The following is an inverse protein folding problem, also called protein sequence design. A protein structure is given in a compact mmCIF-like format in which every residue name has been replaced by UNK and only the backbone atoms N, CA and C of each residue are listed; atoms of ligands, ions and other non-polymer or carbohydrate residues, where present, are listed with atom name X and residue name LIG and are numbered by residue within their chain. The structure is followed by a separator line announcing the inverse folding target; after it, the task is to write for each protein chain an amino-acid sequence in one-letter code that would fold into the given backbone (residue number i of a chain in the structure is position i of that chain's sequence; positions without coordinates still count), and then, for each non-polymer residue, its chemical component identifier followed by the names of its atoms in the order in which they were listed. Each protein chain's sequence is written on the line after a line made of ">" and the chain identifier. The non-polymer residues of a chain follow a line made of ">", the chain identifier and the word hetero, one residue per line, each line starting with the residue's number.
data_IF_631638663893
#
_entry.id   IF_631638663893
#
_cell.length_a   1.000
_cell.length_b   1.000
_cell.length_c   1.000
_cell.angle_alpha   90.00
_cell.angle_beta   90.00
_cell.angle_gamma   90.00
#
_symmetry.space_group_name_H-M   'P 1'
#
loop_
_entity.id
_entity.type
_entity.pdbx_description
1 polymer ?
#
# COMPACT_ATOMS: atom_id res chain seq x y z
N UNK A 1 16.01 22.92 -3.58
CA UNK A 1 15.81 22.35 -2.28
C UNK A 1 14.50 22.47 -1.61
N UNK A 2 14.57 20.97 -0.79
CA UNK A 2 13.33 20.74 -0.32
C UNK A 2 13.25 21.63 0.95
N UNK A 3 11.67 22.44 1.13
CA UNK A 3 11.96 23.51 2.08
C UNK A 3 10.71 23.43 3.26
N UNK A 4 11.25 23.39 3.88
CA UNK A 4 9.82 22.86 5.22
C UNK A 4 10.05 23.54 6.50
N UNK A 5 8.78 23.99 7.16
CA UNK A 5 8.85 24.56 8.42
C UNK A 5 8.38 23.83 9.20
N UNK A 6 8.87 23.77 10.56
CA UNK A 6 8.35 22.75 11.44
C UNK A 6 8.27 23.75 12.79
N UNK A 7 6.47 23.74 13.12
CA UNK A 7 5.90 24.45 14.23
C UNK A 7 5.79 23.60 15.73
N UNK A 8 7.02 23.48 16.09
CA UNK A 8 6.66 22.67 17.95
C UNK A 8 5.64 23.28 18.89
N UNK A 9 4.61 22.68 19.22
CA UNK A 9 3.23 23.35 19.87
C UNK A 9 4.11 22.45 21.24
N UNK A 10 4.55 21.23 21.36
CA UNK A 10 4.82 20.84 22.58
C UNK A 10 6.21 20.55 22.75
N UNK A 11 6.91 21.03 23.92
CA UNK A 11 8.17 20.53 24.36
C UNK A 11 8.61 18.69 23.88
N UNK A 12 7.60 18.26 24.07
CA UNK A 12 7.43 16.36 24.18
C UNK A 12 8.14 16.17 22.92
N UNK A 13 8.09 16.98 21.96
CA UNK A 13 8.33 16.22 20.67
C UNK A 13 9.94 16.26 20.67
N UNK A 14 10.68 17.05 21.35
CA UNK A 14 12.18 16.96 21.25
C UNK A 14 12.44 15.41 22.05
N UNK A 15 11.82 15.17 22.87
CA UNK A 15 12.06 13.73 23.61
C UNK A 15 12.13 12.72 23.11
N UNK A 16 10.60 12.76 22.33
CA UNK A 16 10.19 11.59 21.61
C UNK A 16 11.32 11.29 20.31
N UNK A 17 11.41 12.40 19.60
CA UNK A 17 12.25 12.41 18.63
C UNK A 17 14.02 11.87 19.23
N UNK A 18 14.43 12.01 20.37
CA UNK A 18 15.90 11.52 20.96
C UNK A 18 15.39 10.32 21.40
N UNK A 19 14.44 9.93 21.64
CA UNK A 19 13.92 8.66 22.17
C UNK A 19 13.43 7.54 21.17
N UNK A 20 12.96 7.68 19.86
CA UNK A 20 12.56 6.71 19.42
C UNK A 20 12.92 7.68 17.47
N UNK A 21 13.91 8.61 17.57
CA UNK A 21 13.56 8.89 16.46
C UNK A 21 12.69 9.32 15.32
N UNK A 22 12.58 8.01 14.26
CA UNK A 22 11.76 8.04 13.13
C UNK A 22 10.18 8.01 13.42
N UNK A 23 10.35 6.36 14.10
CA UNK A 23 9.15 6.74 15.70
C UNK A 23 8.58 7.69 15.84
N UNK A 24 9.38 8.51 16.87
CA UNK A 24 8.99 9.43 17.80
C UNK A 24 8.72 10.51 16.84
N UNK A 25 9.12 10.80 16.17
CA UNK A 25 8.97 12.13 14.55
C UNK A 25 7.11 10.94 14.42
N UNK A 26 7.01 10.47 14.50
CA UNK A 26 5.31 9.80 13.68
C UNK A 26 4.79 10.00 14.77
N UNK A 27 5.11 10.00 16.00
CA UNK A 27 4.14 9.54 17.24
C UNK A 27 3.75 11.36 17.73
N UNK A 28 4.87 11.96 17.25
CA UNK A 28 4.56 13.58 17.65
C UNK A 28 3.87 13.93 16.28
N UNK A 29 4.11 13.80 15.22
CA UNK A 29 3.49 13.90 14.14
C UNK A 29 1.57 14.02 14.22
N UNK A 30 1.20 12.68 14.84
CA UNK A 30 -0.01 12.16 15.11
C UNK A 30 -0.77 12.59 16.44
N UNK A 31 -0.07 13.09 17.45
CA UNK A 31 -0.82 13.40 18.46
C UNK A 31 -0.56 15.36 18.48
N UNK A 32 -0.24 15.94 17.28
CA UNK A 32 -0.10 17.13 17.57
C UNK A 32 0.81 18.40 17.82
N UNK A 33 1.97 17.02 18.16
CA UNK A 33 3.20 17.97 18.56
C UNK A 33 4.05 18.74 18.07
N UNK A 34 3.70 18.50 16.57
CA UNK A 34 4.50 19.50 15.66
C UNK A 34 4.15 19.72 14.62
N UNK A 35 3.76 20.95 13.97
CA UNK A 35 2.94 21.29 12.69
C UNK A 35 4.07 21.13 11.92
N UNK A 36 3.90 20.25 10.31
CA UNK A 36 4.83 20.92 9.64
C UNK A 36 4.08 21.13 8.13
N UNK A 37 4.61 22.46 7.82
CA UNK A 37 4.31 23.07 6.47
C UNK A 37 4.20 21.76 4.98
N UNK A 38 5.13 20.98 5.05
CA UNK A 38 5.36 20.10 4.08
C UNK A 38 5.44 18.58 4.45
N UNK A 39 5.22 17.65 4.73
CA UNK A 39 5.39 16.41 5.13
C UNK A 39 6.34 15.80 4.30
N UNK A 40 5.94 15.83 2.79
CA UNK A 40 6.87 15.41 1.57
C UNK A 40 8.16 16.04 1.89
N UNK A 41 8.62 16.99 1.96
CA UNK A 41 9.83 18.16 1.81
C UNK A 41 10.84 17.62 3.06
N UNK A 42 9.83 17.68 4.15
CA UNK A 42 9.98 16.94 5.59
C UNK A 42 11.22 15.45 5.24
N UNK A 43 10.53 15.14 4.84
CA UNK A 43 10.51 13.42 4.33
C UNK A 43 12.25 13.55 3.81
N UNK A 44 12.20 13.95 2.52
CA UNK A 44 13.18 14.52 1.71
C UNK A 44 14.63 14.78 2.69
N UNK A 45 13.83 15.61 3.01
CA UNK A 45 15.25 16.58 4.09
C UNK A 45 16.19 15.38 5.22
N UNK A 46 14.87 14.59 5.98
CA UNK A 46 15.41 13.59 6.50
C UNK A 46 16.12 12.48 5.52
N UNK A 47 15.88 12.12 4.34
CA UNK A 47 16.79 10.95 3.56
C UNK A 47 17.49 11.60 3.07
N UNK A 48 17.94 12.94 2.44
CA UNK A 48 19.58 13.65 2.31
C UNK A 48 19.90 13.41 3.61
N UNK A 49 19.67 14.17 4.83
CA UNK A 49 20.64 13.81 5.96
C UNK A 49 20.71 12.35 6.77
N UNK A 50 20.34 11.04 5.96
CA UNK A 50 20.28 10.27 6.26
C UNK A 50 21.63 9.55 7.12
N UNK A 51 22.46 10.12 6.93
CA UNK A 51 24.16 9.54 7.06
C UNK A 51 24.34 10.65 8.38
N UNK A 52 23.65 11.63 8.64
CA UNK A 52 24.27 12.51 9.59
C UNK A 52 23.24 12.43 10.78
N UNK A 53 21.65 11.52 10.78
CA UNK A 53 20.66 11.54 11.69
C UNK A 53 21.04 9.80 11.80
N UNK A 54 21.87 8.74 11.31
CA UNK A 54 22.49 7.67 12.15
C UNK A 54 23.33 7.39 12.40
N UNK A 55 23.53 7.19 13.92
CA UNK A 55 24.13 7.01 15.36
C UNK A 55 25.79 6.25 14.62
N UNK A 56 25.67 5.51 13.69
CA UNK A 56 26.60 4.53 13.19
C UNK A 56 27.35 5.16 11.90
N UNK A 57 27.80 6.32 11.33
CA UNK A 57 28.87 6.74 10.57
C UNK A 57 29.76 7.62 10.97
N UNK A 58 30.08 7.90 11.96
CA UNK A 58 30.97 8.59 12.89
C UNK A 58 31.79 7.75 13.86
N UNK A 59 32.64 7.11 12.58
CA UNK A 59 33.45 6.35 13.04
C UNK A 59 34.78 5.83 11.75
N UNK A 60 35.18 6.88 10.91
CA UNK A 60 36.35 7.02 9.97
C UNK A 60 36.37 8.01 9.12
N UNK A 61 36.77 8.69 10.70
CA UNK A 61 38.21 9.77 10.32
C UNK A 61 38.94 9.58 11.00
N UNK A 62 40.24 9.73 10.62
CA UNK A 62 41.74 9.56 10.84
C UNK A 62 42.28 11.17 10.83
N UNK A 63 42.60 11.28 12.22
CA UNK A 63 43.16 12.69 12.84
C UNK A 63 44.04 13.17 11.83
N UNK A 64 43.90 14.61 11.67
CA UNK A 64 45.10 15.64 11.61
C UNK A 64 44.45 16.89 12.30
N UNK A 65 45.30 17.54 12.69
CA UNK A 65 44.95 18.38 14.20
C UNK A 65 45.02 20.14 13.96
N UNK A 66 44.36 20.50 14.91
CA UNK A 66 44.84 21.42 15.39
C UNK A 66 43.70 22.68 16.13
N UNK A 67 43.78 22.24 17.21
CA UNK A 67 42.85 23.63 18.58
C UNK A 67 42.17 24.80 18.10
N UNK A 68 40.97 24.43 18.78
CA UNK A 68 40.08 25.66 19.60
C UNK A 68 39.01 25.32 20.07
N UNK A 69 38.41 25.79 21.33
CA UNK A 69 37.70 25.58 22.09
C UNK A 69 36.63 24.14 21.65
N UNK A 70 37.18 23.55 23.33
CA UNK A 70 36.59 22.19 23.85
C UNK A 70 34.89 23.34 24.42
N UNK A 71 33.81 22.66 23.69
CA UNK A 71 32.53 22.38 24.73
C UNK A 71 31.72 21.69 23.71
N UNK A 72 30.72 20.96 24.57
CA UNK A 72 29.94 19.82 24.00
C UNK A 72 30.58 18.12 23.64
N UNK A 73 31.57 17.83 24.43
CA UNK A 73 32.07 16.31 24.56
C UNK A 73 31.54 15.82 25.94
N UNK A 74 30.34 15.87 26.49
CA UNK A 74 29.86 14.94 27.15
C UNK A 74 28.84 14.49 27.54
N UNK A 75 28.62 14.35 26.12
CA UNK A 75 27.06 13.63 25.75
C UNK A 75 27.05 11.89 24.79
N UNK A 76 28.01 12.21 24.23
CA UNK A 76 28.21 10.89 23.25
C UNK A 76 28.81 9.53 23.72
N UNK A 77 29.05 9.38 25.56
CA UNK A 77 29.74 8.24 25.58
C UNK A 77 29.03 7.28 26.20
N UNK A 78 27.78 7.68 27.23
CA UNK A 78 26.51 7.32 27.76
C UNK A 78 25.32 6.63 27.38
N UNK A 79 25.39 6.69 25.52
CA UNK A 79 24.54 6.39 25.02
C UNK A 79 24.17 4.69 24.32
N UNK A 80 25.66 4.24 24.54
CA UNK A 80 26.31 3.02 23.79
C UNK A 80 25.54 1.51 24.61
N UNK A 81 25.83 1.64 25.98
CA UNK A 81 25.25 0.92 27.27
C UNK A 81 23.88 0.63 27.26
N UNK A 82 22.77 2.22 27.53
CA UNK A 82 21.73 2.05 27.11
C UNK A 82 21.09 1.58 25.99
N UNK A 83 21.02 1.82 24.81
CA UNK A 83 21.15 1.32 23.24
C UNK A 83 20.85 -0.71 23.60
N UNK A 84 22.22 -1.30 23.81
CA UNK A 84 22.30 -2.09 24.52
C UNK A 84 21.75 -3.22 25.36
N UNK A 85 21.54 -2.52 26.40
CA UNK A 85 21.11 -3.37 27.36
C UNK A 85 19.28 -2.96 28.04
N UNK A 86 19.40 -2.23 27.15
CA UNK A 86 17.56 -1.81 27.27
C UNK A 86 17.17 -1.82 26.23
N UNK A 87 17.28 -1.28 25.56
CA UNK A 87 16.77 -1.47 23.44
C UNK A 87 16.33 -2.65 23.16
N UNK A 88 17.66 -3.75 23.40
CA UNK A 88 17.71 -4.71 22.86
C UNK A 88 16.85 -6.11 23.25
N UNK A 89 16.78 -5.98 24.72
CA UNK A 89 15.54 -6.84 25.43
C UNK A 89 13.92 -6.41 25.12
N UNK A 90 13.99 -5.14 24.83
CA UNK A 90 12.37 -4.55 24.46
C UNK A 90 12.36 -4.62 23.02
N UNK A 91 13.02 -4.40 22.42
CA UNK A 91 12.39 -4.89 20.95
C UNK A 91 12.65 -6.14 20.65
N UNK A 92 13.34 -7.49 21.23
CA UNK A 92 13.27 -8.87 21.06
C UNK A 92 11.81 -9.36 21.50
N UNK A 93 11.18 -8.87 22.89
CA UNK A 93 10.04 -8.66 23.80
C UNK A 93 8.71 -8.13 22.58
N UNK A 94 9.29 -7.15 21.97
CA UNK A 94 8.19 -6.56 21.31
C UNK A 94 8.30 -7.53 20.01
N UNK A 95 9.19 -7.58 19.21
CA UNK A 95 9.16 -8.94 18.05
C UNK A 95 9.05 -10.58 18.54
N UNK A 96 9.12 -10.68 19.68
CA UNK A 96 8.31 -12.09 19.62
C UNK A 96 6.91 -12.17 20.08
N UNK A 97 6.09 -11.01 20.14
CA UNK A 97 5.01 -11.02 20.65
C UNK A 97 4.64 -10.92 18.86
N UNK A 98 5.17 -10.51 18.04
CA UNK A 98 4.76 -10.43 16.85
C UNK A 98 5.24 -11.67 16.09
N UNK A 99 5.07 -12.73 16.18
CA UNK A 99 4.59 -14.44 15.38
C UNK A 99 3.83 -14.31 14.60
N UNK A 100 3.85 -14.28 13.55
CA UNK A 100 2.79 -14.66 12.23
C UNK A 100 2.02 -16.07 12.65
N UNK A 101 1.25 -15.92 13.80
CA UNK A 101 0.51 -17.07 14.03
C UNK A 101 -0.82 -17.35 12.86
N UNK A 102 -1.32 -18.61 13.07
CA UNK A 102 -2.66 -18.28 11.70
C UNK A 102 -3.42 -17.52 12.51
N UNK A 103 -3.91 -17.46 14.04
CA UNK A 103 -4.94 -16.65 14.53
C UNK A 103 -4.16 -15.14 14.60
N UNK A 104 -3.31 -15.34 14.37
CA UNK A 104 -2.70 -13.53 14.38
C UNK A 104 -3.23 -12.81 12.91
N UNK A 105 -2.58 -13.98 11.90
CA UNK A 105 -3.11 -13.18 10.79
C UNK A 105 -4.28 -12.91 10.57
N UNK A 106 -5.15 -13.64 10.64
CA UNK A 106 -6.46 -13.42 10.42
C UNK A 106 -7.19 -12.12 11.08
N UNK A 107 -6.71 -11.81 12.63
CA UNK A 107 -6.81 -10.81 13.63
C UNK A 107 -6.48 -9.45 12.74
N UNK A 108 -5.09 -9.96 12.56
CA UNK A 108 -4.82 -8.21 11.78
C UNK A 108 -5.57 -7.91 10.85
N UNK A 109 -5.67 -9.06 9.54
CA UNK A 109 -6.25 -8.67 8.44
C UNK A 109 -7.63 -7.77 8.54
N UNK A 110 -8.65 -8.82 9.37
CA UNK A 110 -9.34 -8.21 9.96
C UNK A 110 -9.07 -6.77 10.79
N UNK A 111 -8.58 -6.63 11.10
CA UNK A 111 -8.54 -5.31 12.10
C UNK A 111 -8.01 -4.14 11.27
N UNK A 112 -7.76 -4.64 10.09
CA UNK A 112 -7.07 -3.28 9.38
C UNK A 112 -8.29 -2.92 8.33
N UNK A 113 -8.73 -3.70 7.58
CA UNK A 113 -9.51 -3.72 6.23
C UNK A 113 -11.11 -3.80 7.03
N UNK A 114 -11.48 -4.04 8.33
CA UNK A 114 -12.56 -4.20 8.64
C UNK A 114 -13.03 -2.75 9.59
N UNK A 115 -12.12 -2.20 9.17
CA UNK A 115 -12.74 -0.12 9.87
C UNK A 115 -14.12 0.23 9.45
N UNK A 116 -14.06 0.21 7.97
CA UNK A 116 -15.13 0.84 7.53
C UNK A 116 -15.50 0.90 6.12
N UNK A 117 -15.38 0.41 5.30
CA UNK A 117 -15.78 -0.18 3.60
C UNK A 117 -16.88 0.96 3.38
N UNK A 118 -17.58 2.19 3.80
CA UNK A 118 -17.74 3.39 3.38
C UNK A 118 -16.92 4.53 3.34
N UNK A 119 -15.69 4.19 4.39
CA UNK A 119 -14.60 4.93 4.17
C UNK A 119 -13.57 4.99 3.14
N UNK A 120 -13.13 3.40 2.93
CA UNK A 120 -12.35 2.86 1.35
C UNK A 120 -13.05 3.43 0.27
N UNK A 121 -14.61 3.49 0.14
CA UNK A 121 -15.48 4.12 -1.04
C UNK A 121 -15.59 5.90 -0.93
N UNK A 122 -14.78 6.28 -0.23
CA UNK A 122 -14.89 7.56 -0.36
C UNK A 122 -13.32 8.43 -0.72
N UNK A 123 -12.37 7.67 -0.67
CA UNK A 123 -11.16 8.00 -1.38
C UNK A 123 -10.57 7.25 -2.58
N UNK A 124 -10.89 5.47 -1.97
CA UNK A 124 -11.03 4.79 -3.55
C UNK A 124 -11.63 4.85 -4.62
N UNK A 125 -11.41 4.87 -6.18
CA UNK A 125 -11.90 4.84 -7.29
C UNK A 125 -13.48 3.93 -7.16
N UNK A 126 -14.42 3.95 -8.11
CA UNK A 126 -15.45 2.92 -7.94
C UNK A 126 -15.57 1.36 -8.24
N UNK A 127 -14.13 1.22 -8.72
CA UNK A 127 -13.99 -0.26 -8.27
C UNK A 127 -13.50 -1.02 -6.99
N UNK A 128 -13.47 0.36 -5.82
CA UNK A 128 -12.67 -0.05 -4.65
C UNK A 128 -11.47 -0.90 -5.09
N UNK A 129 -10.45 -0.49 -5.93
CA UNK A 129 -9.30 -1.47 -5.34
C UNK A 129 -7.99 -0.31 -4.70
N UNK A 130 -7.66 -1.33 -3.87
CA UNK A 130 -6.29 -0.98 -2.79
C UNK A 130 -5.11 -1.13 -3.12
N UNK A 131 -4.96 -1.08 -4.07
CA UNK A 131 -3.14 -1.81 -4.56
C UNK A 131 -2.81 -0.60 -5.89
N UNK A 132 -1.71 -0.96 -6.55
CA UNK A 132 -1.46 0.12 -7.25
C UNK A 132 -1.39 0.27 -8.40
N UNK A 133 -2.08 1.53 -8.66
CA UNK A 133 -2.54 1.46 -10.61
C UNK A 133 -1.83 1.86 -11.18
N UNK A 134 -1.99 1.88 -12.38
CA UNK A 134 -0.83 1.75 -13.66
C UNK A 134 -1.17 3.01 -14.55
N UNK A 135 -0.34 3.97 -14.56
CA UNK A 135 -0.99 5.11 -15.27
C UNK A 135 -0.35 5.21 -16.81
N UNK A 136 -0.57 6.09 -17.58
CA UNK A 136 -0.07 6.52 -18.74
C UNK A 136 0.86 7.48 -18.88
N UNK A 137 0.65 8.56 -17.89
CA UNK A 137 2.06 9.21 -17.77
C UNK A 137 2.09 9.15 -16.04
N UNK A 138 3.13 9.32 -15.66
CA UNK A 138 3.39 9.37 -14.28
C UNK A 138 2.97 10.88 -13.62
N UNK A 139 3.45 11.92 -14.11
CA UNK A 139 3.59 13.17 -13.58
C UNK A 139 1.92 14.06 -13.92
N UNK A 140 1.09 13.39 -14.91
CA UNK A 140 0.47 14.05 -15.66
C UNK A 140 -0.91 14.92 -14.54
N UNK A 141 -1.29 14.53 -13.16
CA UNK A 141 -1.48 14.98 -12.20
C UNK A 141 -1.03 16.26 -11.48
N UNK A 142 0.20 16.34 -11.99
CA UNK A 142 1.17 17.82 -11.61
C UNK A 142 1.28 19.05 -12.69
N UNK A 143 0.34 18.66 -13.70
CA UNK A 143 0.49 19.38 -14.86
C UNK A 143 -0.79 20.43 -14.00
N UNK A 144 -0.32 21.56 -14.67
CA UNK A 144 -0.99 22.73 -14.13
C UNK A 144 -2.58 23.04 -14.29
N UNK A 145 -3.42 22.29 -15.18
CA UNK A 145 -4.71 21.95 -15.75
C UNK A 145 -5.33 20.87 -15.21
N UNK A 146 -4.81 19.78 -14.60
CA UNK A 146 -5.15 18.64 -13.60
C UNK A 146 -5.50 18.32 -12.44
N UNK A 147 -5.41 19.70 -11.23
CA UNK A 147 -5.23 19.60 -10.29
C UNK A 147 -7.04 19.59 -10.24
N UNK A 148 -6.93 18.62 -9.23
CA UNK A 148 -8.34 18.25 -8.29
C UNK A 148 -8.91 19.97 -7.55
N UNK A 149 -9.70 20.54 -7.43
CA UNK A 149 -10.33 21.52 -7.43
C UNK A 149 -9.79 21.82 -6.08
N UNK A 150 -8.68 22.28 -5.05
CA UNK A 150 -8.50 22.51 -3.92
C UNK A 150 -10.35 23.40 -3.49
N UNK A 151 -10.38 23.00 -2.31
CA UNK A 151 -11.52 24.10 -1.90
C UNK A 151 -11.00 25.61 -1.38
N UNK A 152 -11.94 26.43 -2.02
CA UNK A 152 -11.40 27.43 -1.95
C UNK A 152 -11.40 28.27 0.08
N UNK A 153 -9.97 28.28 0.30
CA UNK A 153 -9.63 28.56 1.67
C UNK A 153 -10.09 30.22 1.96
N UNK A 154 -11.06 30.50 2.51
CA UNK A 154 -11.60 31.74 3.33
C UNK A 154 -10.42 32.48 3.35
N UNK A 155 -10.29 33.24 2.63
CA UNK A 155 -9.01 34.59 2.61
C UNK A 155 -8.45 35.55 1.81
N UNK A 156 -9.64 36.61 1.91
CA UNK A 156 -9.45 37.94 1.04
C UNK A 156 -9.60 38.21 -0.34
N UNK A 157 -10.37 37.65 -1.16
CA UNK A 157 -10.38 38.73 -2.42
C UNK A 157 -9.29 40.05 -2.54
N UNK A 158 -8.69 39.85 -3.87
CA UNK A 158 -7.30 40.97 -4.09
C UNK A 158 -8.20 41.18 -5.44
N UNK A 159 -8.94 42.88 -5.33
CA UNK A 159 -9.47 42.89 -6.90
C UNK A 159 -8.14 43.70 -7.85
N UNK A 160 -7.76 42.42 -8.59
CA UNK A 160 -6.53 43.08 -9.38
C UNK A 160 -6.34 42.59 -10.45
N UNK A 161 -7.73 42.05 -11.51
CA UNK A 161 -7.17 41.88 -12.96
C UNK A 161 -8.19 41.60 -13.73
N UNK A 162 -9.10 43.11 -14.08
CA UNK A 162 -9.72 42.99 -15.03
C UNK A 162 -8.76 43.50 -16.35
N UNK A 163 -9.10 41.97 -17.74
CA UNK A 163 -9.15 42.66 -18.77
C UNK A 163 -10.41 42.50 -19.82
N UNK A 164 -10.72 43.64 -20.44
CA UNK A 164 -11.71 43.61 -20.44
C UNK A 164 -12.15 42.98 -22.25
N UNK A 165 -13.89 42.25 -21.90
CA UNK A 165 -13.88 41.69 -23.09
C UNK A 165 -14.28 42.34 -24.52
N UNK A 166 -13.78 42.42 -25.30
CA UNK A 166 -13.73 42.76 -27.02
C UNK A 166 -12.83 42.57 -27.83
N UNK A 167 -12.91 41.43 -28.32
CA UNK A 167 -12.81 40.72 -29.87
C UNK A 167 -12.51 40.05 -30.12
N UNK A 168 -13.67 39.32 -30.69
CA UNK A 168 -12.80 38.07 -32.09
C UNK A 168 -12.61 37.04 -31.65
N UNK A 169 -12.81 35.86 -32.60
CA UNK A 169 -14.23 35.39 -33.42
C UNK A 169 -14.61 34.05 -33.82
N UNK A 170 -15.88 34.18 -33.48
CA UNK A 170 -16.77 32.43 -34.23
C UNK A 170 -15.74 31.76 -34.82
N UNK A 171 -15.35 30.39 -34.21
CA UNK A 171 -15.58 29.52 -35.43
C UNK A 171 -16.22 28.13 -34.28
N UNK A 172 -17.60 28.17 -34.80
CA UNK A 172 -17.99 26.76 -34.67
C UNK A 172 -17.95 25.82 -35.80
N UNK A 173 -18.43 24.75 -35.15
CA UNK A 173 -18.62 23.78 -35.68
C UNK A 173 -17.83 22.49 -34.80
N UNK A 174 -17.53 21.84 -33.99
CA UNK A 174 -17.70 20.74 -32.70
C UNK A 174 -18.81 20.26 -32.42
N UNK A 175 -19.36 19.07 -32.05
CA UNK A 175 -20.85 18.87 -31.42
C UNK A 175 -19.71 19.09 -29.95
N UNK A 176 -20.32 18.75 -28.56
CA UNK A 176 -19.86 18.88 -27.48
C UNK A 176 -20.12 17.42 -27.17
N UNK A 177 -18.26 16.70 -27.53
CA UNK A 177 -18.18 15.60 -27.06
C UNK A 177 -18.88 15.64 -25.70
N UNK A 178 -19.70 14.86 -25.02
CA UNK A 178 -20.06 14.58 -23.77
C UNK A 178 -19.06 14.12 -23.07
N UNK A 179 -17.77 14.45 -22.68
CA UNK A 179 -16.91 13.79 -22.06
C UNK A 179 -16.88 13.53 -20.77
N UNK A 180 -18.06 12.30 -21.00
CA UNK A 180 -17.28 11.82 -19.37
C UNK A 180 -16.47 11.95 -18.91
N UNK A 181 -15.91 12.67 -17.71
CA UNK A 181 -14.84 12.98 -16.75
C UNK A 181 -14.56 11.90 -16.56
N UNK A 182 -13.64 10.76 -16.87
CA UNK A 182 -13.52 9.39 -16.60
C UNK A 182 -12.53 9.62 -15.58
N UNK A 183 -12.63 8.79 -14.52
CA UNK A 183 -12.29 9.30 -13.85
C UNK A 183 -10.70 8.41 -13.58
N UNK A 184 -9.73 9.39 -13.59
CA UNK A 184 -7.92 8.77 -13.89
C UNK A 184 -7.58 7.30 -13.00
N UNK A 185 -8.19 7.78 -12.00
CA UNK A 185 -7.89 6.71 -11.05
C UNK A 185 -8.32 5.57 -11.12
N UNK A 186 -9.77 5.27 -11.72
CA UNK A 186 -10.47 4.63 -12.06
C UNK A 186 -9.92 3.52 -13.26
N UNK A 187 -9.19 4.51 -14.72
CA UNK A 187 -9.09 4.11 -15.38
C UNK A 187 -7.17 3.63 -15.22
N UNK A 188 -7.16 4.17 -14.44
CA UNK A 188 -5.67 3.54 -13.77
C UNK A 188 -5.37 1.86 -13.76
N UNK A 189 -6.57 1.66 -12.42
CA UNK A 189 -7.07 0.66 -11.46
C UNK A 189 -7.33 -0.26 -12.93
N UNK A 190 -8.19 -0.12 -13.91
CA UNK A 190 -8.52 -0.70 -14.69
C UNK A 190 -7.79 -1.12 -15.91
N UNK A 191 -7.00 -0.36 -16.45
CA UNK A 191 -5.66 -0.44 -16.89
C UNK A 191 -4.43 -1.32 -16.02
N UNK A 192 -4.58 -1.30 -15.00
CA UNK A 192 -3.56 -2.51 -13.99
C UNK A 192 -3.96 -3.73 -14.06
N UNK A 193 -5.53 -3.77 -14.06
CA UNK A 193 -6.17 -5.48 -13.57
C UNK A 193 -6.18 -6.12 -15.34
N UNK A 194 -6.25 -4.92 -16.53
CA UNK A 194 -6.29 -5.68 -17.87
C UNK A 194 -4.43 -5.93 -17.93
N UNK A 195 -3.81 -5.67 -17.40
CA UNK A 195 -2.52 -5.92 -17.61
C UNK A 195 -2.01 -6.89 -17.02
N UNK A 196 -2.65 -7.25 -15.77
CA UNK A 196 -2.11 -8.74 -14.87
C UNK A 196 -3.05 -9.50 -15.88
N UNK A 197 -4.19 -9.61 -16.10
CA UNK A 197 -4.96 -10.48 -16.78
C UNK A 197 -4.37 -10.70 -18.13
N UNK A 198 -4.04 -9.98 -18.79
CA UNK A 198 -2.80 -10.13 -20.69
C UNK A 198 -1.94 -10.89 -19.85
N UNK A 199 -1.06 -10.42 -18.94
CA UNK A 199 -0.32 -11.47 -18.57
C UNK A 199 -0.06 -12.75 -17.77
N UNK A 200 -1.60 -12.64 -17.27
CA UNK A 200 -1.91 -14.21 -17.09
C UNK A 200 -2.55 -15.38 -17.95
N UNK A 201 -2.17 -14.68 -19.74
CA UNK A 201 -2.89 -15.48 -20.98
C UNK A 201 -4.11 -16.42 -20.50
N UNK A 202 -4.99 -15.29 -19.75
CA UNK A 202 -6.59 -16.01 -19.36
C UNK A 202 -7.29 -16.38 -21.25
N UNK A 203 -7.57 -17.69 -20.49
CA UNK A 203 -8.34 -18.22 -22.27
C UNK A 203 -9.72 -18.83 -21.56
N UNK A 204 -10.94 -19.30 -22.93
CA UNK A 204 -12.05 -19.25 -22.61
C UNK A 204 -11.47 -21.20 -22.13
N UNK A 205 -12.51 -21.06 -20.83
CA UNK A 205 -12.56 -22.79 -20.34
C UNK A 205 -11.65 -22.79 -19.38
N UNK A 206 -10.85 -21.98 -18.89
CA UNK A 206 -9.64 -22.53 -17.90
C UNK A 206 -10.52 -22.15 -16.38
N UNK A 207 -9.88 -22.64 -15.37
CA UNK A 207 -10.11 -22.08 -13.54
C UNK A 207 -8.96 -21.06 -13.26
N UNK A 208 -8.92 -20.08 -12.65
CA UNK A 208 -8.70 -18.80 -11.82
C UNK A 208 -8.34 -18.98 -10.62
N UNK A 209 -7.56 -19.19 -9.63
CA UNK A 209 -7.69 -18.79 -8.56
C UNK A 209 -6.58 -17.48 -8.36
N UNK A 210 -7.96 -16.70 -7.29
CA UNK A 210 -7.45 -15.28 -7.16
C UNK A 210 -6.98 -15.59 -5.27
N UNK A 211 -5.36 -15.19 -5.12
CA UNK A 211 -5.30 -15.59 -4.10
C UNK A 211 -5.49 -13.68 -3.29
N UNK A 212 -6.19 -12.91 -2.27
CA UNK A 212 -6.73 -12.06 -1.77
C UNK A 212 -8.04 -11.32 -3.12
N UNK A 213 -8.62 -11.80 -2.55
CA UNK A 213 -10.51 -11.31 -3.59
C UNK A 213 -10.11 -9.50 -3.43
N UNK A 214 -10.07 -9.14 -1.98
CA UNK A 214 -10.41 -7.54 -1.89
C UNK A 214 -11.64 -7.89 -1.43
N UNK A 215 -12.01 -6.66 -2.62
CA UNK A 215 -13.35 -6.42 -2.85
C UNK A 215 -14.43 -6.76 -4.06
N UNK A 216 -13.40 -7.41 -5.01
CA UNK A 216 -13.81 -8.79 -6.05
C UNK A 216 -13.71 -7.75 -7.12
N UNK A 217 -13.03 -6.97 -7.77
CA UNK A 217 -12.36 -5.70 -8.72
C UNK A 217 -11.79 -6.92 -9.43
N UNK A 218 -10.97 -8.03 -9.53
CA UNK A 218 -10.10 -8.80 -10.15
C UNK A 218 -11.26 -9.70 -10.81
N UNK A 219 -11.69 -10.50 -9.88
CA UNK A 219 -12.86 -11.53 -10.39
C UNK A 219 -13.52 -11.18 -11.03
N UNK A 220 -14.72 -9.59 -10.90
CA UNK A 220 -15.39 -8.90 -11.60
C UNK A 220 -15.12 -8.77 -13.33
N UNK A 221 -14.19 -8.36 -13.68
CA UNK A 221 -13.36 -7.65 -14.61
C UNK A 221 -12.93 -8.89 -15.43
N UNK A 222 -12.20 -9.61 -14.86
CA UNK A 222 -11.92 -11.33 -15.56
C UNK A 222 -13.82 -12.20 -16.14
N UNK A 223 -14.22 -11.97 -15.30
CA UNK A 223 -15.51 -12.63 -15.43
C UNK A 223 -16.22 -12.30 -16.47
N UNK A 224 -15.89 -10.74 -16.42
CA UNK A 224 -16.97 -9.82 -17.70
C UNK A 224 -15.49 -10.03 -18.96
N UNK A 225 -14.48 -9.94 -18.95
CA UNK A 225 -13.88 -10.16 -20.52
C UNK A 225 -13.79 -11.89 -20.50
N UNK A 226 -13.96 -12.83 -19.71
CA UNK A 226 -13.99 -13.97 -20.17
C UNK A 226 -15.04 -14.74 -19.84
N UNK A 227 -15.93 -14.86 -20.91
CA UNK A 227 -17.28 -15.79 -20.37
C UNK A 227 -17.42 -17.01 -19.79
N UNK A 228 -16.51 -18.38 -20.56
CA UNK A 228 -16.32 -19.41 -19.66
C UNK A 228 -15.14 -19.56 -18.57
N UNK A 229 -14.60 -18.62 -17.77
CA UNK A 229 -13.63 -18.63 -17.02
C UNK A 229 -14.70 -18.92 -15.85
N UNK A 230 -13.87 -19.86 -14.78
CA UNK A 230 -14.45 -20.31 -13.41
C UNK A 230 -13.34 -19.15 -12.28
N UNK A 231 -13.46 -18.78 -11.41
CA UNK A 231 -12.99 -17.87 -10.88
C UNK A 231 -13.30 -18.42 -9.34
N UNK A 232 -12.15 -19.23 -8.68
CA UNK A 232 -12.06 -19.46 -7.26
C UNK A 232 -12.00 -18.00 -6.45
N UNK A 233 -12.05 -17.28 -5.58
CA UNK A 233 -11.73 -16.39 -5.02
C UNK A 233 -10.97 -16.44 -3.28
N UNK A 234 -10.24 -15.85 -2.83
CA UNK A 234 -10.05 -16.17 -1.42
C UNK A 234 -9.80 -14.92 -0.86
N UNK A 235 -10.14 -14.88 0.32
CA UNK A 235 -9.73 -14.09 1.66
C UNK A 235 -10.32 -14.62 2.99
N UNK A 236 -9.41 -13.38 4.05
CA UNK A 236 -9.79 -13.79 5.20
C UNK A 236 -10.62 -12.45 6.00
N UNK A 237 -11.29 -12.09 5.03
CA UNK A 237 -12.04 -10.63 5.78
C UNK A 237 -13.12 -11.27 5.90
N UNK A 238 -14.16 -11.16 6.70
CA UNK A 238 -15.60 -11.76 6.26
C UNK A 238 -16.35 -10.13 5.83
N UNK A 239 -15.94 -8.51 5.90
CA UNK A 239 -16.46 -7.84 5.33
C UNK A 239 -16.20 -7.44 3.91
N UNK A 240 -14.66 -7.77 3.71
CA UNK A 240 -14.49 -7.71 2.27
C UNK A 240 -15.51 -9.08 1.54
N UNK A 241 -15.26 -10.01 1.47
CA UNK A 241 -15.96 -11.17 1.43
C UNK A 241 -17.61 -11.12 1.29
N UNK A 242 -18.50 -10.02 1.90
CA UNK A 242 -19.59 -9.47 2.14
C UNK A 242 -19.95 -8.76 0.93
N UNK A 243 -19.13 -7.66 0.95
CA UNK A 243 -19.23 -6.42 -0.12
C UNK A 243 -19.10 -6.99 -1.71
N UNK A 244 -17.87 -8.20 -1.44
CA UNK A 244 -17.35 -8.42 -2.92
C UNK A 244 -18.83 -9.48 -3.44
N UNK A 245 -19.40 -10.28 -2.42
CA UNK A 245 -20.53 -11.01 -2.73
C UNK A 245 -21.77 -10.20 -3.51
N UNK A 246 -21.85 -8.79 -2.66
CA UNK A 246 -22.88 -8.03 -2.98
C UNK A 246 -22.54 -7.26 -4.41
N UNK A 247 -21.62 -7.10 -4.96
CA UNK A 247 -20.69 -6.61 -5.99
C UNK A 247 -20.85 -7.23 -7.38
N UNK A 248 -20.77 -8.77 -6.82
CA UNK A 248 -20.93 -9.61 -7.69
C UNK A 248 -22.36 -10.22 -8.28
N UNK A 249 -22.77 -9.84 -7.36
CA UNK A 249 -24.77 -10.74 -7.28
C UNK A 249 -25.46 -9.49 -8.47
N UNK A 250 -24.76 -8.31 -7.99
CA UNK A 250 -24.87 -6.87 -8.92
C UNK A 250 -25.22 -7.20 -10.41
N UNK A 251 -23.56 -7.68 -10.75
CA UNK A 251 -24.04 -8.09 -12.45
C UNK A 251 -24.71 -8.82 -13.17
N UNK A 252 -25.10 -9.88 -12.42
CA UNK A 252 -26.23 -10.38 -13.04
C UNK A 252 -25.87 -12.01 -12.91
N UNK A 253 -26.78 -12.94 -12.59
CA UNK A 253 -26.95 -14.16 -12.39
C UNK A 253 -25.99 -14.82 -13.39
N UNK A 254 -25.99 -15.00 -14.58
CA UNK A 254 -24.64 -15.51 -15.44
C UNK A 254 -23.42 -15.57 -14.89
N UNK A 255 -22.70 -14.01 -14.53
CA UNK A 255 -21.62 -13.62 -14.04
C UNK A 255 -21.02 -14.54 -12.75
N UNK A 256 -22.63 -14.06 -11.87
CA UNK A 256 -22.05 -14.52 -10.22
C UNK A 256 -22.34 -15.92 -10.06
N UNK A 257 -22.79 -16.81 -10.81
CA UNK A 257 -22.75 -18.58 -11.07
C UNK A 257 -21.58 -18.77 -11.01
N UNK A 258 -20.17 -18.04 -12.19
CA UNK A 258 -18.87 -18.44 -12.40
C UNK A 258 -17.70 -18.10 -11.21
N UNK A 259 -18.05 -16.96 -10.31
CA UNK A 259 -17.28 -16.31 -8.98
C UNK A 259 -17.64 -16.58 -7.77
N UNK A 260 -16.85 -17.34 -7.37
CA UNK A 260 -17.50 -18.05 -6.00
C UNK A 260 -15.66 -17.39 -4.71
N UNK A 261 -16.52 -16.70 -4.03
CA UNK A 261 -16.11 -16.28 -2.95
C UNK A 261 -15.59 -16.63 -1.37
N UNK A 262 -14.82 -17.14 -1.42
CA UNK A 262 -14.43 -18.28 0.15
C UNK A 262 -13.76 -17.26 0.93
N UNK A 263 -14.30 -17.65 2.08
CA UNK A 263 -13.71 -16.74 3.06
C UNK A 263 -12.78 -18.02 3.81
N UNK A 264 -11.36 -18.45 3.62
CA UNK A 264 -10.78 -19.19 4.04
C UNK A 264 -9.66 -18.53 4.13
N UNK A 265 -8.30 -19.48 4.51
CA UNK A 265 -6.88 -19.06 4.71
C UNK A 265 -6.54 -19.67 3.38
N UNK A 266 -5.51 -19.55 2.88
CA UNK A 266 -4.74 -20.00 1.59
C UNK A 266 -3.93 -21.01 2.19
N UNK A 267 -3.35 -21.11 3.14
CA UNK A 267 -2.79 -22.02 3.91
C UNK A 267 -3.66 -23.55 3.82
N UNK A 268 -4.60 -23.40 4.25
CA UNK A 268 -5.65 -24.56 4.81
C UNK A 268 -6.19 -24.78 3.41
N UNK A 269 -5.99 -24.67 2.04
CA UNK A 269 -6.68 -24.31 0.93
C UNK A 269 -6.80 -26.14 0.66
N UNK A 270 -5.84 -26.66 0.42
CA UNK A 270 -5.81 -28.22 0.50
C UNK A 270 -6.69 -29.55 0.97
N UNK A 271 -6.30 -28.84 2.33
CA UNK A 271 -7.11 -29.30 3.64
C UNK A 271 -8.82 -29.16 3.21
N UNK A 272 -9.03 -28.12 3.13
CA UNK A 272 -10.49 -27.57 3.00
C UNK A 272 -11.12 -28.24 1.46
N UNK A 273 -10.46 -28.13 0.67
CA UNK A 273 -10.68 -28.56 -0.85
C UNK A 273 -9.86 -29.51 -1.21
N UNK A 274 -9.68 -30.70 -1.15
CA UNK A 274 -8.47 -31.58 -1.41
C UNK A 274 -8.71 -31.62 -3.25
N UNK A 275 -9.94 -31.61 -3.71
CA UNK A 275 -10.32 -31.42 -5.30
C UNK A 275 -9.26 -30.64 -6.01
N UNK A 276 -8.89 -29.27 -5.00
CA UNK A 276 -7.96 -28.06 -5.96
C UNK A 276 -6.51 -28.39 -5.91
N UNK A 277 -6.03 -29.76 -5.50
CA UNK A 277 -4.88 -30.45 -6.20
C UNK A 277 -4.68 -30.47 -7.40
N UNK A 278 -3.87 -29.45 -8.07
CA UNK A 278 -3.41 -29.20 -9.94
C UNK A 278 -4.92 -28.80 -10.52
N UNK A 279 -5.86 -28.08 -9.71
CA UNK A 279 -7.23 -28.02 -10.55
C UNK A 279 -7.10 -26.52 -11.14
N UNK A 280 -5.91 -25.94 -10.91
CA UNK A 280 -5.81 -23.98 -11.60
C UNK A 280 -5.01 -24.01 -12.87
N UNK A 281 -5.66 -23.28 -13.95
CA UNK A 281 -4.42 -23.36 -15.15
C UNK A 281 -4.23 -21.69 -14.46
N UNK A 282 -4.70 -21.21 -13.68
CA UNK A 282 -3.90 -19.73 -13.45
C UNK A 282 -4.38 -19.10 -12.04
N UNK A 283 -3.21 -18.29 -11.37
CA UNK A 283 -3.11 -18.05 -10.02
C UNK A 283 -2.58 -16.60 -10.35
N UNK A 284 -3.63 -16.08 -9.81
CA UNK A 284 -3.33 -14.29 -9.64
C UNK A 284 -3.31 -13.96 -7.92
N UNK A 285 -2.10 -13.15 -7.33
CA UNK A 285 -2.09 -12.89 -6.04
C UNK A 285 -1.60 -10.95 -6.09
N UNK A 286 -2.25 -10.33 -5.61
CA UNK A 286 -2.23 -9.03 -5.83
C UNK A 286 -2.00 -8.27 -4.39
N UNK A 287 -0.65 -7.75 -3.89
CA UNK A 287 -0.69 -7.37 -2.67
C UNK A 287 -1.18 -7.78 -1.47
N UNK A 288 -0.86 -9.08 -1.36
CA UNK A 288 -1.03 -9.64 -0.19
C UNK A 288 0.41 -10.59 0.58
N UNK A 289 1.35 -10.33 -0.43
CA UNK A 289 3.05 -11.44 0.00
C UNK A 289 3.43 -10.83 1.25
N UNK A 290 3.55 -9.63 1.39
CA UNK A 290 3.57 -8.56 2.13
C UNK A 290 2.74 -8.73 3.51
N UNK A 291 1.84 -9.61 3.45
CA UNK A 291 1.35 -10.17 4.60
C UNK A 291 1.59 -11.08 5.33
N UNK A 292 2.16 -12.11 4.06
CA UNK A 292 2.53 -13.44 4.69
C UNK A 292 4.03 -13.59 5.69
N UNK A 293 4.68 -12.72 5.83
CA UNK A 293 5.96 -12.86 6.12
C UNK A 293 6.97 -13.62 5.74
N UNK A 294 8.32 -12.81 6.22
CA UNK A 294 9.36 -13.95 6.02
C UNK A 294 9.42 -15.48 6.01
N UNK A 295 9.20 -15.99 7.32
CA UNK A 295 9.02 -17.13 7.31
C UNK A 295 8.35 -18.16 6.76
N UNK A 296 7.32 -17.38 6.22
CA UNK A 296 5.82 -18.28 5.48
C UNK A 296 5.91 -18.28 3.78
N UNK A 297 7.03 -17.33 3.38
CA UNK A 297 7.25 -17.21 1.72
C UNK A 297 7.37 -18.57 0.37
N UNK A 298 8.18 -19.59 1.47
CA UNK A 298 8.09 -20.80 0.87
C UNK A 298 6.89 -21.67 1.14
N UNK A 299 6.18 -21.41 1.75
CA UNK A 299 5.11 -22.51 2.42
C UNK A 299 3.98 -21.65 1.03
N UNK A 300 4.03 -20.51 0.90
CA UNK A 300 3.04 -19.66 -0.23
C UNK A 300 3.15 -19.97 -1.37
N UNK A 301 4.73 -20.02 -1.83
CA UNK A 301 4.97 -20.61 -2.97
C UNK A 301 4.75 -22.07 -3.44
N UNK A 302 4.80 -23.29 -1.77
CA UNK A 302 4.20 -24.26 -1.78
C UNK A 302 2.87 -24.97 -2.22
N UNK A 303 2.17 -24.33 -1.90
CA UNK A 303 0.26 -24.36 -2.10
C UNK A 303 0.77 -23.79 -3.33
N UNK A 304 0.77 -22.71 -3.66
CA UNK A 304 -0.04 -22.08 -5.27
C UNK A 304 0.80 -23.16 -6.24
N UNK A 305 2.08 -23.93 -5.94
CA UNK A 305 2.89 -24.78 -6.54
C UNK A 305 1.79 -26.36 -6.65
N UNK A 306 1.13 -26.64 -5.73
CA UNK A 306 0.41 -27.74 -5.91
C UNK A 306 -1.20 -27.35 -5.71
N UNK A 307 -1.77 -26.39 -6.12
CA UNK A 307 -3.06 -25.57 -6.85
C UNK A 307 -3.05 -25.78 -8.38
N UNK A 308 -1.65 -25.04 -8.90
CA UNK A 308 -1.45 -25.17 -10.02
C UNK A 308 -1.33 -26.64 -11.17
N UNK A 309 -2.16 -26.54 -11.95
CA UNK A 309 -1.65 -27.48 -12.84
C UNK A 309 -0.45 -28.30 -13.25
N UNK A 310 0.31 -29.06 -13.64
CA UNK A 310 1.71 -29.71 -13.82
C UNK A 310 1.84 -28.89 -15.15
N UNK A 311 1.09 -29.19 -16.19
CA UNK A 311 1.51 -28.26 -17.68
C UNK A 311 0.64 -27.21 -17.67
N UNK A 312 1.27 -26.39 -18.65
CA UNK A 312 0.76 -24.97 -19.28
C UNK A 312 0.17 -23.87 -18.13
N UNK A 313 0.65 -24.10 -16.98
CA UNK A 313 -0.09 -23.14 -15.62
C UNK A 313 1.02 -21.93 -15.94
N UNK A 314 0.46 -21.06 -15.61
CA UNK A 314 0.83 -19.63 -15.36
C UNK A 314 0.46 -18.74 -14.05
N UNK A 315 1.70 -18.45 -13.17
CA UNK A 315 0.65 -17.80 -12.08
C UNK A 315 1.37 -16.01 -12.22
N UNK A 316 0.63 -15.03 -11.67
CA UNK A 316 1.32 -13.38 -11.80
C UNK A 316 0.59 -13.21 -10.28
N UNK A 317 2.26 -12.44 -9.62
CA UNK A 317 1.99 -12.16 -8.59
C UNK A 317 1.95 -10.78 -8.33
N UNK A 318 1.52 -9.34 -7.57
CA UNK A 318 1.82 -8.10 -7.69
C UNK A 318 2.47 -8.00 -6.41
N UNK A 319 3.37 -7.69 -5.92
CA UNK A 319 4.10 -7.30 -4.63
C UNK A 319 5.11 -6.10 -4.35
N UNK A 320 4.93 -5.20 -3.54
CA UNK A 320 5.69 -3.81 -3.04
C UNK A 320 6.74 -4.84 -2.22
N UNK A 321 7.85 -4.13 -2.96
CA UNK A 321 9.41 -4.57 -2.52
C UNK A 321 10.49 -3.64 -1.81
N UNK A 322 11.49 -4.09 -1.33
CA UNK A 322 12.45 -3.23 -1.10
C UNK A 322 13.92 -3.77 -1.77
N UNK A 323 14.51 -2.78 -1.70
CA UNK A 323 16.00 -2.81 -2.55
C UNK A 323 16.88 -3.93 -1.55
N UNK A 324 17.57 -4.51 -1.86
CA UNK A 324 18.37 -5.65 -1.45
C UNK A 324 19.22 -5.07 -0.29
N UNK A 325 19.92 -3.83 -0.46
CA UNK A 325 20.91 -2.99 0.10
C UNK A 325 20.10 -2.86 1.95
N UNK A 326 18.53 -2.76 1.69
CA UNK A 326 17.77 -2.06 3.06
C UNK A 326 17.13 -3.23 3.63
N UNK A 327 17.38 -4.89 3.51
CA UNK A 327 16.50 -5.68 3.23
C UNK A 327 16.99 -6.27 5.00
N UNK A 328 18.22 -6.78 5.44
CA UNK A 328 18.78 -6.82 6.69
C UNK A 328 18.25 -5.38 7.96
N UNK A 329 18.47 -4.15 7.05
CA UNK A 329 18.21 -3.10 8.35
C UNK A 329 16.54 -3.56 8.40
N UNK A 330 15.99 -3.36 7.56
CA UNK A 330 14.24 -3.43 7.61
C UNK A 330 14.49 -4.64 7.94
N UNK A 331 14.69 -5.60 7.98
CA UNK A 331 14.42 -6.86 9.07
C UNK A 331 14.51 -6.93 10.52
N UNK A 332 15.32 -5.49 10.57
CA UNK A 332 16.04 -6.05 12.19
C UNK A 332 15.05 -4.33 13.05
N UNK A 333 14.42 -3.55 11.75
CA UNK A 333 13.93 -2.37 12.93
C UNK A 333 12.27 -2.66 12.47
N UNK A 334 11.66 -1.60 13.82
CA UNK A 334 10.16 -1.61 13.77
C UNK A 334 9.94 0.07 12.84
N UNK A 335 9.50 0.13 12.02
CA UNK A 335 9.44 1.20 11.79
C UNK A 335 7.95 1.57 11.66
N UNK A 336 7.06 2.45 12.07
CA UNK A 336 5.97 3.60 11.84
C UNK A 336 4.98 3.16 11.13
N UNK A 337 5.36 2.15 9.92
CA UNK A 337 5.00 1.33 9.57
C UNK A 337 3.94 -0.16 9.69
N UNK A 338 5.03 -0.97 10.41
CA UNK A 338 4.68 -1.87 10.78
C UNK A 338 4.03 -1.66 12.46
N UNK A 339 4.26 -0.51 12.87
CA UNK A 339 3.94 -0.19 14.15
C UNK A 339 2.28 0.04 14.32
N UNK A 340 2.16 1.39 13.43
CA UNK A 340 0.66 2.02 13.03
C UNK A 340 -0.18 1.34 12.10
N UNK A 341 0.62 1.58 10.81
CA UNK A 341 0.07 1.32 9.27
C UNK A 341 -0.52 -0.58 9.01
N UNK A 342 0.56 -1.04 8.93
CA UNK A 342 0.63 -2.35 8.29
C UNK A 342 1.02 -3.57 9.67
N UNK A 343 0.35 -4.41 9.51
CA UNK A 343 -0.02 -5.70 10.65
C UNK A 343 1.45 -6.00 11.37
N UNK A 344 1.51 -6.29 12.87
CA UNK A 344 2.12 -6.93 13.86
C UNK A 344 2.74 -7.56 12.65
N UNK A 345 3.69 -8.44 12.01
CA UNK A 345 4.31 -8.96 11.28
C UNK A 345 4.32 -9.14 9.26
N UNK A 346 3.96 -7.78 9.21
CA UNK A 346 3.99 -7.21 7.94
C UNK A 346 5.65 -7.23 7.06
N UNK A 347 5.95 -7.61 6.26
CA UNK A 347 7.50 -8.03 5.57
C UNK A 347 7.47 -7.51 4.25
N UNK A 348 7.81 -6.36 4.04
CA UNK A 348 8.56 -6.27 2.53
C UNK A 348 9.30 -7.15 1.69
N UNK A 349 9.36 -7.92 0.88
CA UNK A 349 10.51 -8.79 0.50
C UNK A 349 11.83 -8.24 -0.19
N UNK A 350 12.73 -8.70 -0.53
CA UNK A 350 13.75 -8.41 -2.00
C UNK A 350 12.69 -9.19 -3.19
N UNK A 351 13.35 -8.78 -4.50
CA UNK A 351 13.16 -9.52 -5.39
C UNK A 351 13.87 -10.27 -5.76
N UNK A 352 15.16 -10.72 -5.21
CA UNK A 352 16.22 -11.67 -5.16
C UNK A 352 15.55 -12.68 -4.09
N UNK A 353 14.91 -12.32 -2.66
CA UNK A 353 14.43 -13.37 -1.67
C UNK A 353 13.03 -13.97 -2.52
N UNK A 354 12.14 -13.37 -3.19
CA UNK A 354 11.00 -13.77 -3.99
C UNK A 354 11.69 -14.90 -4.90
N UNK A 355 12.25 -14.89 -5.70
CA UNK A 355 12.78 -16.06 -6.52
C UNK A 355 13.55 -16.98 -6.03
N UNK A 356 14.50 -16.92 -4.89
CA UNK A 356 15.14 -17.52 -3.92
C UNK A 356 14.15 -18.20 -3.67
N UNK A 357 13.14 -18.00 -2.74
CA UNK A 357 12.25 -19.10 -2.38
C UNK A 357 11.02 -19.44 -3.23
N UNK A 358 11.11 -19.15 -4.42
CA UNK A 358 10.18 -19.42 -5.15
C UNK A 358 11.03 -20.90 -5.89
N UNK A 359 11.97 -20.89 -6.03
CA UNK A 359 12.76 -21.98 -6.65
C UNK A 359 12.65 -22.83 -6.09
N UNK A 360 13.33 -22.76 -4.45
CA UNK A 360 13.36 -23.29 -3.27
C UNK A 360 12.29 -24.41 -3.02
N UNK A 361 11.12 -23.60 -3.18
CA UNK A 361 10.00 -24.34 -2.51
C UNK A 361 9.03 -24.88 -3.76
N UNK A 362 9.40 -24.90 -4.88
CA UNK A 362 8.77 -25.66 -6.09
C UNK A 362 9.94 -26.87 -6.52
N UNK A 363 11.51 -26.48 -6.01
CA UNK A 363 12.49 -27.51 -6.84
C UNK A 363 12.77 -27.20 -8.14
N UNK A 364 12.33 -26.10 -8.44
CA UNK A 364 12.40 -24.99 -9.76
C UNK A 364 11.25 -25.28 -10.87
N UNK A 365 10.58 -26.19 -10.27
CA UNK A 365 9.32 -26.68 -11.43
C UNK A 365 8.79 -25.36 -11.96
N UNK A 366 8.40 -23.96 -11.29
CA UNK A 366 8.35 -22.88 -11.61
C UNK A 366 9.12 -21.59 -11.94
N UNK A 367 9.26 -21.37 -13.39
CA UNK A 367 10.23 -20.09 -13.79
C UNK A 367 9.53 -19.00 -13.84
N UNK A 368 10.29 -18.13 -13.80
CA UNK A 368 10.20 -16.76 -13.86
C UNK A 368 9.85 -16.43 -15.67
N UNK A 369 9.06 -15.71 -16.07
CA UNK A 369 9.15 -15.47 -17.24
C UNK A 369 9.04 -13.79 -17.68
N UNK A 370 8.64 -12.82 -16.71
CA UNK A 370 8.83 -11.51 -16.81
C UNK A 370 8.76 -10.85 -15.39
N UNK A 371 9.08 -9.91 -15.34
CA UNK A 371 9.25 -8.80 -14.12
C UNK A 371 8.98 -7.40 -14.32
N UNK A 372 8.00 -6.98 -13.81
CA UNK A 372 7.63 -5.48 -14.39
C UNK A 372 7.65 -4.79 -12.80
N UNK A 373 8.51 -3.16 -13.32
CA UNK A 373 8.54 -2.68 -12.01
C UNK A 373 7.43 -1.24 -12.23
N UNK A 374 6.25 -1.62 -11.16
CA UNK A 374 5.51 -0.55 -11.11
C UNK A 374 4.98 0.10 -10.04
N UNK A 375 6.60 0.91 -9.32
CA UNK A 375 6.92 1.51 -8.16
C UNK A 375 6.76 3.17 -8.67
N UNK A 376 6.60 3.63 -9.21
CA UNK A 376 6.48 4.87 -9.62
C UNK A 376 5.27 5.48 -9.72
N UNK A 377 4.72 4.26 -10.35
CA UNK A 377 3.00 4.37 -10.26
C UNK A 377 2.26 4.78 -9.29
N UNK A 378 2.58 3.65 -8.10
CA UNK A 378 2.41 4.08 -7.16
C UNK A 378 2.43 5.69 -6.07
N UNK A 379 3.71 6.16 -6.44
CA UNK A 379 3.76 7.02 -5.74
C UNK A 379 2.38 8.08 -6.29
N UNK A 380 1.83 8.38 -7.14
CA UNK A 380 0.87 8.48 -8.04
C UNK A 380 -0.21 7.85 -7.21
N UNK A 381 -0.34 6.98 -7.04
CA UNK A 381 -1.73 6.38 -6.90
C UNK A 381 -2.42 6.49 -5.30
N UNK A 382 -1.17 6.55 -4.46
CA UNK A 382 -0.77 7.40 -3.16
C UNK A 382 -1.52 9.02 -3.16
N UNK A 383 -0.94 9.60 -3.87
CA UNK A 383 -1.18 11.23 -4.40
C UNK A 383 -2.54 11.64 -4.40
N UNK A 384 -3.19 10.96 -5.35
CA UNK A 384 -4.51 10.98 -5.82
C UNK A 384 -5.74 10.06 -4.45
N UNK A 385 -5.26 9.37 -3.45
CA UNK A 385 -5.32 8.71 -2.84
C UNK A 385 -5.88 9.59 -1.04
N UNK A 386 -4.31 10.19 -1.16
CA UNK A 386 -4.77 11.50 0.05
C UNK A 386 -5.34 12.62 -0.32
N UNK A 387 -5.24 13.08 -1.82
CA UNK A 387 -6.10 14.06 -2.28
C UNK A 387 -7.64 13.88 -1.88
N UNK A 388 -8.27 13.08 -2.35
CA UNK A 388 -9.63 12.23 -2.25
C UNK A 388 -9.52 12.71 -0.59
N UNK A 389 -8.85 11.70 -0.12
CA UNK A 389 -8.86 11.03 1.37
C UNK A 389 -9.51 12.89 2.25
N UNK A 390 -8.13 13.43 2.18
CA UNK A 390 -8.70 14.92 2.53
C UNK A 390 -9.77 15.81 2.60
N UNK A 391 -10.29 15.85 0.85
CA UNK A 391 -11.51 16.71 0.25
C UNK A 391 -12.62 15.70 0.64
N UNK A 392 -12.91 14.38 0.86
CA UNK A 392 -13.90 13.30 1.12
C UNK A 392 -13.61 13.34 2.98
N UNK A 393 -13.27 13.80 3.76
CA UNK A 393 -12.88 13.74 4.59
C UNK A 393 -13.99 14.10 6.30
N UNK A 394 -14.27 15.27 5.86
CA UNK A 394 -15.49 15.63 6.68
C UNK A 394 -16.47 15.72 6.21
N UNK A 395 -16.94 15.31 4.55
CA UNK A 395 -18.28 15.10 4.64
C UNK A 395 -18.92 13.53 4.78
N UNK A 396 -17.66 12.47 4.50
CA UNK A 396 -17.99 11.47 3.93
C UNK A 396 -17.72 10.41 5.03
N UNK A 397 -15.80 10.16 5.18
CA UNK A 397 -15.27 9.61 6.27
C UNK A 397 -15.44 9.79 7.37
N UNK A 398 -15.80 11.46 8.11
CA UNK A 398 -15.89 11.51 9.64
C UNK A 398 -17.30 10.58 9.91
N UNK A 399 -18.75 10.63 9.00
CA UNK A 399 -20.10 10.29 9.29
C UNK A 399 -19.75 8.55 9.78
N UNK A 400 -18.90 8.31 8.11
CA UNK A 400 -18.86 6.48 7.96
C UNK A 400 -18.07 5.97 9.35
N UNK A 401 -17.30 7.05 9.90
CA UNK A 401 -16.45 6.26 10.97
C UNK A 401 -17.27 6.64 12.23
N UNK A 402 -17.93 7.42 12.46
CA UNK A 402 -18.71 7.40 13.19
C UNK A 402 -19.97 6.08 13.77
N UNK A 403 -20.38 6.04 12.13
CA UNK A 403 -21.47 4.97 12.35
C UNK A 403 -20.68 3.44 12.23
N UNK A 404 -19.86 3.39 12.17
CA UNK A 404 -19.18 2.00 12.35
C UNK A 404 -18.73 2.04 13.38
N UNK A 405 -17.96 2.65 14.15
CA UNK A 405 -17.56 3.03 15.30
C UNK A 405 -17.84 3.61 16.54
N UNK A 406 -19.23 3.57 17.06
CA UNK A 406 -20.18 4.82 18.06
C UNK A 406 -19.31 4.57 19.27
N UNK A 407 -18.69 3.62 19.45
CA UNK A 407 -18.42 3.42 21.03
C UNK A 407 -17.11 4.26 21.28
N UNK A 408 -16.24 4.75 20.00
CA UNK A 408 -15.04 5.61 19.76
C UNK A 408 -15.27 6.63 19.24
N UNK A 409 -16.14 6.62 18.53
CA UNK A 409 -15.84 8.12 18.18
C UNK A 409 -17.64 8.38 17.20
N UNK A 410 -18.64 7.80 18.55
CA UNK A 410 -20.10 8.52 18.41
C UNK A 410 -20.86 9.47 19.16
N UNK A 411 -21.74 9.91 19.27
CA UNK A 411 -22.53 11.01 19.99
C UNK A 411 -22.71 10.73 20.99
N UNK A 412 -22.00 9.58 21.56
CA UNK A 412 -22.01 9.43 23.10
C UNK A 412 -20.25 9.44 23.90
N UNK A 413 -19.50 10.18 23.86
CA UNK A 413 -18.52 10.41 24.14
C UNK A 413 -18.66 11.45 24.94
N UNK A 414 -18.56 11.48 26.36
CA UNK A 414 -19.28 12.52 27.12
C UNK A 414 -17.91 14.05 27.04
N UNK A 415 -17.75 14.21 26.04
CA UNK A 415 -16.18 15.48 25.45
C UNK A 415 -15.77 15.45 24.24
N UNK A 416 -17.19 16.05 23.35
CA UNK A 416 -16.81 16.87 22.18
C UNK A 416 -15.33 17.52 21.39
N UNK A 417 -14.92 17.61 22.50
CA UNK A 417 -13.25 17.67 22.26
C UNK A 417 -12.36 16.75 22.33
N UNK A 418 -12.11 15.35 23.06
CA UNK A 418 -11.33 14.50 22.51
C UNK A 418 -12.27 13.80 21.30
N UNK A 419 -13.36 13.80 21.21
CA UNK A 419 -13.98 13.37 19.78
C UNK A 419 -13.08 14.02 18.51
N UNK A 420 -12.88 15.03 18.49
CA UNK A 420 -12.12 16.16 18.06
C UNK A 420 -10.67 15.95 17.97
N UNK A 421 -10.39 15.42 18.57
CA UNK A 421 -8.72 15.06 18.65
C UNK A 421 -8.65 13.78 18.29
N UNK A 422 -9.14 12.88 18.94
CA UNK A 422 -9.44 11.74 18.21
C UNK A 422 -9.46 11.14 16.60
N UNK A 423 -10.35 12.55 16.00
CA UNK A 423 -10.58 12.33 14.48
C UNK A 423 -9.70 12.97 13.80
N UNK A 424 -8.78 14.14 14.60
CA UNK A 424 -7.79 14.99 14.17
C UNK A 424 -6.43 13.96 14.19
N UNK A 425 -6.38 12.96 15.13
CA UNK A 425 -5.25 11.98 15.55
C UNK A 425 -5.51 11.04 14.28
N UNK A 426 -5.90 10.50 13.85
CA UNK A 426 -6.66 9.35 12.80
C UNK A 426 -6.34 10.23 11.44
N UNK A 427 -7.03 11.57 11.12
CA UNK A 427 -6.60 12.08 9.70
C UNK A 427 -4.72 12.77 9.56
N UNK A 428 -4.39 12.50 11.08
CA UNK A 428 -3.17 12.69 10.44
C UNK A 428 -2.18 11.80 10.50
N UNK A 429 -2.60 10.48 11.18
CA UNK A 429 -1.65 9.26 10.73
C UNK A 429 -2.27 8.68 9.69
N UNK A 430 -3.22 9.17 9.01
CA UNK A 430 -3.51 8.74 7.34
C UNK A 430 -2.58 9.65 6.60
N UNK A 431 -2.54 10.96 6.32
CA UNK A 431 -2.28 11.62 5.94
C UNK A 431 -0.60 11.38 6.04
N UNK A 432 0.03 11.27 7.23
CA UNK A 432 1.33 10.68 7.16
C UNK A 432 1.59 9.39 6.92
N UNK A 433 0.62 8.40 6.51
CA UNK A 433 0.51 7.50 5.94
C UNK A 433 1.22 7.52 4.51
N UNK A 434 0.41 8.08 3.81
CA UNK A 434 0.24 8.52 2.33
C UNK A 434 1.61 9.03 2.19
N UNK A 435 2.13 10.50 2.50
CA UNK A 435 3.32 11.13 2.28
C UNK A 435 4.46 9.77 2.69
N UNK A 436 4.38 9.47 3.77
CA UNK A 436 5.49 8.34 4.08
C UNK A 436 6.20 7.45 2.98
N UNK A 437 5.13 6.54 2.67
CA UNK A 437 4.60 5.78 1.29
C UNK A 437 4.98 6.25 -0.01
N UNK A 438 4.56 7.84 -0.39
CA UNK A 438 4.81 8.29 -1.36
C UNK A 438 6.18 8.71 -1.93
N UNK A 439 6.86 8.91 -0.31
CA UNK A 439 8.36 9.34 -0.51
C UNK A 439 8.94 8.24 -0.68
N UNK A 440 8.56 7.02 0.05
CA UNK A 440 9.21 5.55 -0.10
C UNK A 440 8.88 5.11 -1.88
N UNK A 441 8.10 5.69 -2.35
CA UNK A 441 8.10 4.75 -4.22
C UNK A 441 8.84 6.36 -5.08
N UNK A 442 8.57 7.56 -4.83
CA UNK A 442 9.32 8.33 -5.49
C UNK A 442 10.51 8.52 -5.18
N UNK A 443 11.37 8.41 -4.47
CA UNK A 443 12.45 8.36 -3.54
C UNK A 443 13.55 6.78 -4.44
N UNK A 444 12.47 5.80 -5.33
CA UNK A 444 12.81 4.31 -5.05
C UNK A 444 12.90 3.82 -3.97
N UNK A 445 13.08 3.90 -2.59
CA UNK A 445 13.37 2.96 -1.37
C UNK A 445 12.60 2.00 -1.39
N UNK A 446 11.33 1.86 -2.40
CA UNK A 446 9.96 0.76 -2.08
C UNK A 446 9.90 0.54 -3.90
N UNK A 447 10.25 -0.39 -3.93
CA UNK A 447 9.25 -0.69 -5.51
C UNK A 447 8.27 -1.57 -5.36
N UNK A 448 7.76 -1.48 -6.80
CA UNK A 448 5.97 -2.79 -6.51
C UNK A 448 6.29 -3.30 -8.23
N UNK A 449 6.30 -4.98 -8.00
CA UNK A 449 6.96 -5.69 -9.19
C UNK A 449 5.41 -6.07 -9.18
N UNK A 450 5.05 -6.73 -10.69
CA UNK A 450 4.57 -7.39 -11.38
C UNK A 450 5.40 -8.44 -11.80
N UNK A 451 5.39 -9.82 -11.13
CA UNK A 451 6.27 -11.19 -11.65
C UNK A 451 5.37 -12.19 -12.21
N UNK A 452 5.75 -12.08 -13.59
CA UNK A 452 5.00 -13.80 -14.01
C UNK A 452 5.67 -14.97 -14.31
N UNK A 453 5.58 -16.15 -13.75
CA UNK A 453 5.59 -17.36 -13.40
C UNK A 453 5.02 -18.70 -14.53
N UNK A 454 5.57 -19.62 -14.74
CA UNK A 454 4.70 -20.63 -15.30
C UNK A 454 5.82 -21.73 -15.21
N UNK A 455 4.98 -22.81 -15.38
CA UNK A 455 5.29 -24.12 -15.88
C UNK A 455 6.27 -24.41 -17.06
N UNK A 456 7.59 -24.54 -16.62
CA UNK A 456 8.72 -25.48 -17.41
C UNK A 456 7.98 -26.47 -18.33
N UNK A 457 8.55 -26.24 -19.99
CA UNK A 457 7.93 -26.39 -21.11
C UNK A 457 6.60 -26.59 -21.57
N UNK A 458 5.88 -24.93 -20.95
CA UNK A 458 4.78 -24.39 -21.35
C UNK A 458 4.94 -23.46 -23.08
N UNK A 459 5.02 -24.11 -23.76
CA UNK A 459 4.88 -23.94 -24.91
C UNK A 459 4.01 -23.07 -25.75
N UNK A 460 2.46 -23.26 -25.20
CA UNK A 460 1.71 -22.41 -25.88
C UNK A 460 1.77 -20.95 -25.38
N UNK A 461 2.43 -20.70 -24.26
CA UNK A 461 2.28 -19.36 -23.54
C UNK A 461 3.56 -18.10 -24.50
N UNK A 462 2.38 -17.33 -24.99
CA UNK A 462 3.39 -15.72 -25.73
C UNK A 462 3.83 -16.68 -27.62
N UNK A 463 4.16 -17.93 -27.42
CA UNK A 463 4.08 -18.53 -28.98
C UNK A 463 2.97 -18.54 -29.69
N UNK A 464 2.74 -17.88 -30.17
CA UNK A 464 1.52 -18.31 -31.72
C UNK A 464 2.48 -18.78 -32.58
N UNK A 465 2.77 -20.24 -32.82
CA UNK A 465 3.02 -20.90 -34.05
C UNK A 465 2.38 -20.51 -34.85
#
# INVERSE_FOLDING_TARGET
>A
EPVCEFRVRNGAFWLRLAAMSDLGFSEAYMYGDVDVSDLLSAFKIFLLNKQALSPSSSSSTSSSSSSSAASLALASTTHSLAETLVARPLSWLSTTRFVNSLAGAKKNISAHYDISNEMFAAFLSEDMTYSCAIFDRLDEDLEEGNKLPVPPTNGMEDESTRIPQSMRVVHANAPPSRAMTTDALYSAEMRKLEHILRKADIRPGMRLLEIGTGWGSLAMLAAQLHPTLQIDTITLSSQQASLARARIAALGPAVSARITVHEMDYRDILRVHPDWEHAFDRVVSIEMIEAVGREWLEVFWGVVDRCLKTEGAVGVVQVITIPESRLEQYSRGTDFIRKWVLFPGGFLPSLTLLISSLTHATSGALTIDSVSNIGPHYARTLREWRDRFENAFEQEIVPALEKAHPEIMGEGVADEEKRKEAMEVFRRKWLYYYCYCEIGFSERLLGTHIITFMREGNTKYGVQL
#
